data_IF_165266907503
#
_entry.id   IF_165266907503
#
_cell.length_a   1.000
_cell.length_b   1.000
_cell.length_c   1.000
_cell.angle_alpha   90.00
_cell.angle_beta   90.00
_cell.angle_gamma   90.00
#
_symmetry.space_group_name_H-M   'P 1'
#
loop_
_entity.id
_entity.type
_entity.pdbx_description
1 polymer ?
#
# COMPACT_ATOMS: atom_id res chain seq x y z
N UNK A 1 -21.73 -3.75 -9.54
CA UNK A 1 -22.31 -4.92 -9.77
C UNK A 1 -21.42 -5.93 -9.22
N UNK A 2 -22.12 -7.06 -7.89
CA UNK A 2 -20.97 -7.77 -7.41
C UNK A 2 -21.52 -9.07 -8.34
N UNK A 3 -22.36 -8.92 -9.27
CA UNK A 3 -22.52 -10.19 -10.49
C UNK A 3 -22.11 -9.93 -11.95
N UNK A 4 -20.65 -9.03 -11.75
CA UNK A 4 -20.13 -8.77 -12.74
C UNK A 4 -18.47 -8.81 -12.34
N UNK A 5 -17.68 -9.15 -13.28
CA UNK A 5 -16.03 -8.58 -12.94
C UNK A 5 -15.85 -7.83 -12.86
N UNK A 6 -15.08 -6.86 -11.92
CA UNK A 6 -14.59 -5.39 -11.37
C UNK A 6 -13.30 -5.29 -11.29
N UNK A 7 -12.83 -4.39 -11.36
CA UNK A 7 -11.11 -4.21 -11.53
C UNK A 7 -11.69 -2.89 -10.46
N UNK A 8 -10.58 -3.29 -9.49
CA UNK A 8 -10.01 -2.00 -7.88
C UNK A 8 -8.87 -1.96 -8.31
N UNK A 9 -8.64 -0.56 -7.96
CA UNK A 9 -7.48 -0.12 -7.79
C UNK A 9 -7.23 0.96 -6.43
N UNK A 10 -6.24 0.17 -5.68
CA UNK A 10 -5.73 1.34 -4.41
C UNK A 10 -4.40 1.20 -4.05
N UNK A 11 -4.26 2.82 -4.85
CA UNK A 11 -3.17 3.47 -4.64
C UNK A 11 -2.96 4.63 -3.69
N UNK A 12 -1.76 4.53 -2.84
CA UNK A 12 -1.50 5.44 -1.73
C UNK A 12 -2.67 5.26 -1.25
N UNK A 13 -3.13 4.48 -0.92
CA UNK A 13 -4.45 4.51 -0.05
C UNK A 13 -4.09 3.42 1.31
N UNK A 14 -3.52 2.30 1.54
CA UNK A 14 -3.74 1.63 2.72
C UNK A 14 -2.83 1.86 3.35
N UNK A 15 -1.90 2.99 3.60
CA UNK A 15 -0.97 3.72 4.60
C UNK A 15 -1.86 4.69 5.59
N UNK A 16 -2.68 5.48 5.05
CA UNK A 16 -3.95 6.04 5.58
C UNK A 16 -4.80 5.25 6.42
N UNK A 17 -4.71 4.26 5.98
CA UNK A 17 -5.87 3.25 6.79
C UNK A 17 -5.41 2.77 7.88
N UNK A 18 -6.04 2.47 9.64
CA UNK A 18 -5.61 1.63 10.08
C UNK A 18 -5.91 -0.24 9.82
N UNK A 19 -5.39 -0.77 10.38
CA UNK A 19 -5.14 -2.45 9.84
C UNK A 19 -6.07 -2.61 10.09
N UNK A 20 -7.39 -2.58 10.66
CA UNK A 20 -8.45 -3.09 10.90
C UNK A 20 -9.37 -2.45 9.82
N UNK A 21 -9.30 -1.34 9.38
CA UNK A 21 -10.12 -0.68 8.18
C UNK A 21 -9.39 -0.66 7.18
N UNK A 22 -7.88 -1.08 6.80
CA UNK A 22 -7.88 -2.19 5.46
C UNK A 22 -8.52 -3.46 5.18
N UNK A 23 -8.10 -4.38 6.21
CA UNK A 23 -8.54 -5.78 6.26
C UNK A 23 -10.06 -5.40 5.63
N UNK A 24 -11.19 -4.94 6.53
CA UNK A 24 -12.64 -4.87 6.31
C UNK A 24 -12.38 -4.23 4.99
N UNK A 25 -11.74 -3.37 3.99
CA UNK A 25 -11.99 -2.91 2.84
C UNK A 25 -11.57 -3.77 2.02
N UNK A 26 -10.80 -5.35 2.30
CA UNK A 26 -10.19 -6.22 1.41
C UNK A 26 -11.61 -7.25 1.54
N UNK A 27 -11.87 -7.17 2.65
CA UNK A 27 -13.21 -7.98 2.99
C UNK A 27 -14.37 -7.53 1.87
N UNK A 28 -14.58 -6.54 2.21
CA UNK A 28 -15.98 -5.48 1.20
C UNK A 28 -15.75 -5.88 -0.73
N UNK A 29 -14.23 -5.33 -0.74
CA UNK A 29 -13.89 -5.53 -2.13
C UNK A 29 -14.38 -6.92 -2.77
N UNK A 30 -13.56 -8.43 -1.30
CA UNK A 30 -13.62 -9.72 -1.77
C UNK A 30 -15.55 -10.03 -2.01
N UNK A 31 -16.42 -9.48 -0.82
CA UNK A 31 -17.95 -9.57 -1.41
C UNK A 31 -18.16 -8.66 -1.96
N UNK A 32 -18.35 -8.15 -2.78
CA UNK A 32 -18.75 -7.32 -3.95
C UNK A 32 -17.78 -7.59 -5.46
N UNK A 33 -17.03 -8.64 -5.20
CA UNK A 33 -16.56 -9.18 -6.57
C UNK A 33 -16.54 -10.77 -7.18
N UNK A 34 -17.19 -10.31 -8.07
CA UNK A 34 -17.57 -11.76 -8.98
C UNK A 34 -16.68 -12.38 -9.46
N UNK A 35 -16.32 -13.44 -9.80
CA UNK A 35 -15.10 -14.53 -10.43
C UNK A 35 -15.42 -13.43 -11.68
N UNK A 36 -13.34 -13.87 -11.80
CA UNK A 36 -12.81 -12.43 -12.76
C UNK A 36 -12.41 -11.08 -12.61
N UNK A 37 -12.99 -10.86 -11.84
CA UNK A 37 -12.84 -9.41 -10.85
C UNK A 37 -11.11 -9.24 -10.19
N UNK A 38 -10.48 -8.38 -10.55
CA UNK A 38 -8.75 -8.12 -10.46
C UNK A 38 -8.72 -6.94 -9.43
N UNK A 39 -7.76 -7.63 -8.53
CA UNK A 39 -7.21 -5.96 -7.57
C UNK A 39 -5.78 -5.74 -8.28
N UNK A 40 -5.97 -4.07 -8.33
CA UNK A 40 -4.05 -3.86 -8.01
C UNK A 40 -4.07 -2.78 -6.81
N UNK A 41 -2.97 -2.82 -6.24
CA UNK A 41 -2.91 -1.91 -4.79
C UNK A 41 -1.69 -1.85 -4.70
N UNK A 42 -0.87 -0.89 -4.34
CA UNK A 42 -0.22 -0.06 -3.78
C UNK A 42 0.07 -0.87 -1.90
N UNK A 43 0.79 -1.19 -1.08
CA UNK A 43 1.14 -1.96 -0.20
C UNK A 43 2.10 -1.58 0.56
N UNK A 44 2.14 -0.32 1.45
CA UNK A 44 3.47 -0.46 2.41
C UNK A 44 3.90 -1.67 3.02
N UNK A 45 4.40 -2.83 3.23
CA UNK A 45 5.04 -3.73 4.21
C UNK A 45 4.94 -3.55 5.53
N UNK A 46 4.31 -4.39 6.41
CA UNK A 46 3.68 -4.22 7.56
C UNK A 46 5.23 -3.96 8.19
N UNK A 47 4.80 -2.79 9.32
CA UNK A 47 6.19 -2.13 9.32
C UNK A 47 7.01 -2.94 11.07
N UNK A 48 6.91 -4.49 11.29
CA UNK A 48 7.13 -4.76 12.18
C UNK A 48 8.74 -5.04 12.40
N UNK A 49 9.52 -4.37 11.33
CA UNK A 49 10.61 -4.45 12.12
C UNK A 49 11.50 -2.71 11.35
N UNK A 50 10.16 -1.89 11.10
CA UNK A 50 10.83 -0.76 10.77
C UNK A 50 10.69 0.05 11.81
N UNK A 51 11.78 0.54 12.43
CA UNK A 51 12.23 2.03 13.36
C UNK A 51 11.25 2.59 13.11
N UNK A 52 9.94 3.01 14.08
CA UNK A 52 8.75 3.59 13.59
C UNK A 52 9.35 4.98 14.62
N UNK A 53 10.44 5.84 14.92
CA UNK A 53 11.08 6.59 14.96
C UNK A 53 11.68 7.35 13.75
N UNK A 54 12.63 6.41 12.96
CA UNK A 54 13.04 6.85 11.68
C UNK A 54 12.14 6.81 10.66
N UNK A 55 10.97 6.23 10.69
CA UNK A 55 9.93 6.76 9.93
C UNK A 55 9.02 7.93 9.87
N UNK A 56 8.78 8.24 11.58
CA UNK A 56 8.20 9.33 11.86
C UNK A 56 9.38 10.23 11.30
N UNK A 57 10.63 10.89 11.32
CA UNK A 57 11.16 12.29 10.97
C UNK A 57 11.47 11.73 9.88
N UNK A 58 11.82 10.26 9.13
CA UNK A 58 11.12 10.67 7.31
C UNK A 58 9.95 11.44 6.82
N UNK A 59 8.87 11.14 7.38
CA UNK A 59 7.52 12.01 7.43
C UNK A 59 7.78 13.29 7.57
N UNK A 60 8.37 13.83 8.83
CA UNK A 60 8.86 14.96 9.23
C UNK A 60 9.39 15.67 8.48
N UNK A 61 10.28 15.15 7.78
CA UNK A 61 11.29 15.85 6.08
C UNK A 61 10.32 15.77 5.37
N UNK A 62 9.30 14.95 4.91
CA UNK A 62 8.48 15.32 3.84
C UNK A 62 7.63 16.31 4.16
N UNK A 63 7.04 16.64 5.45
CA UNK A 63 6.29 17.48 5.71
C UNK A 63 6.57 19.23 5.52
N UNK A 64 8.02 18.90 6.16
CA UNK A 64 9.01 20.09 6.40
C UNK A 64 9.21 20.72 4.85
N UNK A 65 9.41 20.04 3.66
CA UNK A 65 9.78 20.09 1.97
C UNK A 65 8.53 20.85 1.36
N UNK A 66 7.31 20.10 2.20
CA UNK A 66 6.20 20.80 1.45
C UNK A 66 5.03 21.82 2.14
N UNK A 67 5.90 21.79 3.79
CA UNK A 67 5.02 23.43 4.19
C UNK A 67 5.80 24.65 3.39
N UNK A 68 7.45 24.64 3.30
CA UNK A 68 8.11 25.54 2.28
C UNK A 68 7.25 25.73 0.89
N UNK A 69 6.06 24.99 0.77
CA UNK A 69 5.01 25.29 -0.73
C UNK A 69 4.36 25.62 -0.30
N UNK A 70 3.80 26.00 0.68
CA UNK A 70 2.30 26.50 1.41
C UNK A 70 1.44 25.29 2.15
N UNK A 71 1.69 24.40 1.57
CA UNK A 71 0.66 23.00 2.28
C UNK A 71 1.53 23.28 3.45
N UNK A 72 0.62 23.47 4.86
CA UNK A 72 0.77 23.12 5.60
C UNK A 72 0.07 21.59 6.70
N UNK A 73 -0.20 20.56 6.35
CA UNK A 73 -0.60 19.64 6.67
C UNK A 73 1.09 18.70 6.88
N UNK A 74 0.32 18.05 8.47
CA UNK A 74 1.69 16.99 8.79
C UNK A 74 1.07 15.75 8.38
N UNK A 75 2.03 15.05 7.47
CA UNK A 75 1.87 14.09 6.76
C UNK A 75 2.04 12.98 7.64
N UNK A 76 2.51 13.49 9.25
CA UNK A 76 3.02 11.69 9.84
C UNK A 76 1.65 11.90 10.70
N UNK A 77 0.85 13.08 10.81
CA UNK A 77 -0.47 12.77 11.60
C UNK A 77 -1.38 11.64 10.72
N UNK A 78 -1.49 11.95 9.30
CA UNK A 78 -2.22 10.98 8.90
C UNK A 78 -1.90 9.93 8.65
N UNK A 79 -0.67 9.08 8.26
CA UNK A 79 -0.02 8.36 8.38
C UNK A 79 -0.36 6.62 9.57
N UNK A 80 -1.04 5.95 9.21
CA UNK A 80 -0.84 4.84 10.44
C UNK A 80 -0.04 4.08 10.40
N UNK A 81 0.91 4.05 11.45
CA UNK A 81 2.24 3.48 11.50
C UNK A 81 2.02 2.18 12.92
N UNK A 82 2.73 1.30 12.15
CA UNK A 82 1.88 0.07 13.29
C UNK A 82 2.27 -0.89 12.74
N UNK A 83 2.01 -2.26 13.27
CA UNK A 83 1.65 -3.64 12.84
C UNK A 83 0.46 -3.68 12.02
N UNK A 84 0.30 -4.27 10.88
CA UNK A 84 -0.94 -4.20 9.92
C UNK A 84 -0.67 -6.13 9.06
N UNK A 85 -1.45 -6.06 9.14
CA UNK A 85 -1.73 -7.36 8.52
C UNK A 85 -1.49 -7.52 7.18
N UNK A 86 0.01 -8.15 6.61
CA UNK A 86 0.13 -8.22 4.66
C UNK A 86 -1.11 -8.16 3.74
N UNK A 87 -1.55 -7.83 2.81
CA UNK A 87 -2.54 -7.26 2.69
C UNK A 87 -2.70 -8.81 0.89
N UNK A 88 -1.36 -8.62 0.56
CA UNK A 88 -1.26 -9.86 -0.48
C UNK A 88 -1.90 -11.39 1.02
N UNK A 89 -1.41 -11.37 1.38
CA UNK A 89 -1.72 -12.61 2.66
C UNK A 89 -3.23 -12.41 2.85
N UNK A 90 -3.79 -11.47 3.11
CA UNK A 90 -5.60 -11.34 3.32
C UNK A 90 -6.12 -11.82 2.30
N UNK A 91 -5.85 -10.86 1.05
CA UNK A 91 -6.32 -11.05 -0.42
C UNK A 91 -6.39 -12.55 -0.49
N UNK A 92 -5.38 -13.80 -0.42
CA UNK A 92 -4.63 -15.09 -0.19
C UNK A 92 -5.63 -15.97 0.35
N UNK A 93 -5.73 -15.26 1.62
CA UNK A 93 -6.48 -16.06 2.63
C UNK A 93 -8.45 -15.77 2.24
N UNK A 94 -8.89 -14.96 1.89
CA UNK A 94 -10.08 -14.45 0.91
C UNK A 94 -10.48 -15.29 -0.57
N UNK A 95 -9.39 -15.79 -1.03
CA UNK A 95 -9.72 -17.21 -1.90
C UNK A 95 -8.77 -16.03 -3.19
N UNK A 96 -8.20 -15.13 -3.37
CA UNK A 96 -7.74 -14.44 -4.49
C UNK A 96 -5.83 -15.06 -5.16
N UNK A 97 -5.99 -15.58 -6.33
CA UNK A 97 -5.16 -15.69 -6.69
C UNK A 97 -3.74 -14.14 -6.52
N UNK A 98 -2.68 -14.16 -6.27
CA UNK A 98 -2.27 -12.63 -5.54
C UNK A 98 -0.57 -13.10 -6.31
N UNK A 99 -0.14 -12.31 -6.88
CA UNK A 99 1.07 -11.51 -6.74
C UNK A 99 1.43 -10.74 -6.20
N UNK A 100 2.88 -9.70 -6.04
CA UNK A 100 3.25 -8.81 -5.30
C UNK A 100 4.59 -9.13 -6.01
N UNK A 101 5.13 -7.78 -6.30
CA UNK A 101 6.45 -6.89 -6.58
C UNK A 101 6.69 -6.12 -6.09
N UNK A 102 8.21 -5.82 -5.24
CA UNK A 102 8.76 -4.37 -4.87
C UNK A 102 8.87 -3.38 -5.51
N UNK A 103 8.74 -2.27 -5.02
CA UNK A 103 8.69 -1.37 -6.05
C UNK A 103 10.19 -1.31 -7.07
N UNK A 104 11.55 -1.45 -6.39
CA UNK A 104 12.79 -1.44 -6.87
C UNK A 104 13.03 -2.66 -8.00
N UNK A 105 12.23 -4.33 -7.92
CA UNK A 105 12.16 -4.86 -8.53
C UNK A 105 11.27 -4.65 -9.85
N UNK A 106 10.21 -3.94 -9.52
CA UNK A 106 9.32 -3.56 -10.69
C UNK A 106 9.82 -2.65 -11.46
N UNK A 107 10.33 -1.75 -11.18
CA UNK A 107 11.80 -0.46 -11.91
C UNK A 107 12.87 -1.21 -12.53
N UNK A 108 13.69 -1.93 -12.35
CA UNK A 108 14.47 -2.76 -13.05
C UNK A 108 13.84 -3.97 -14.01
N UNK A 109 12.53 -4.33 -13.81
CA UNK A 109 11.81 -4.80 -14.90
C UNK A 109 11.21 -4.00 -16.19
N UNK A 110 11.45 -2.70 -16.18
CA UNK A 110 11.08 -1.94 -16.95
C UNK A 110 12.23 -1.19 -17.44
N UNK A 111 13.67 -1.35 -16.99
CA UNK A 111 14.64 -0.25 -17.38
C UNK A 111 15.02 0.71 -16.75
N UNK A 112 14.00 0.98 -15.54
CA UNK A 112 14.44 2.07 -14.79
C UNK A 112 15.28 2.31 -13.88
N UNK A 113 15.79 3.09 -13.28
CA UNK A 113 16.92 3.41 -11.90
C UNK A 113 16.02 2.93 -10.86
N UNK A 114 16.64 2.36 -10.10
CA UNK A 114 16.66 2.13 -8.29
C UNK A 114 16.39 3.26 -7.68
N UNK A 115 15.07 3.22 -6.70
CA UNK A 115 15.39 4.11 -6.23
C UNK A 115 16.33 3.90 -5.03
N UNK A 116 16.60 4.61 -4.27
CA UNK A 116 17.57 4.57 -2.85
C UNK A 116 16.51 4.29 -1.63
N UNK A 117 17.31 3.56 -1.06
CA UNK A 117 16.58 2.69 0.21
C UNK A 117 16.27 3.70 1.35
N UNK A 118 16.17 4.67 1.03
CA UNK A 118 16.19 5.88 2.10
C UNK A 118 14.69 6.38 1.49
N UNK A 119 13.93 6.15 0.51
CA UNK A 119 12.74 6.64 -0.06
C UNK A 119 11.87 5.91 0.24
N UNK A 120 10.79 6.62 0.58
CA UNK A 120 9.25 5.62 1.50
C UNK A 120 9.07 4.64 0.27
N UNK A 121 8.68 5.28 -0.82
CA UNK A 121 7.99 4.58 -2.61
C UNK A 121 9.07 3.15 -2.37
N UNK A 122 10.26 3.68 -2.56
CA UNK A 122 11.19 2.05 -2.49
C UNK A 122 10.96 0.91 -1.61
N UNK A 123 9.95 1.37 -0.32
CA UNK A 123 9.94 0.13 0.20
C UNK A 123 8.58 -0.21 -0.02
N UNK A 124 7.37 0.16 -0.30
CA UNK A 124 6.13 -0.28 -1.36
C UNK A 124 6.65 -1.50 -2.40
N UNK A 125 5.71 -2.25 -1.73
CA UNK A 125 5.15 -3.27 -3.41
C UNK A 125 4.04 -2.67 -4.18
N UNK A 126 3.66 -3.71 -4.87
CA UNK A 126 2.39 -3.65 -5.46
C UNK A 126 2.10 -4.66 -5.87
N UNK A 127 0.72 -5.06 -4.96
CA UNK A 127 -0.28 -5.97 -5.36
C UNK A 127 -0.96 -6.24 -6.71
N UNK A 128 -1.04 -7.42 -7.17
CA UNK A 128 -2.31 -7.93 -8.09
C UNK A 128 -3.14 -8.86 -7.52
N UNK A 129 -4.31 -9.10 -8.15
CA UNK A 129 -5.29 -10.37 -7.43
C UNK A 129 -6.39 -10.52 -8.09
N UNK A 130 -6.47 -12.22 -9.05
CA UNK A 130 -7.59 -12.16 -9.53
C UNK A 130 -8.26 -12.85 -8.65
N UNK A 131 -9.75 -13.11 -8.67
CA UNK A 131 -10.82 -13.62 -8.12
C UNK A 131 -11.51 -14.91 -8.99
#
# INVERSE_FOLDING_TARGET
DPAAPTAWIAEGLFGYLPSEAQDRLLDQITTNSAPGSRVAAEAVPGTGDIDQEALTQRMKTVTDRWSSHGFDLDFSELVYLGERTDAGTHLTELGWQTSSIPTNDLLEKYGLPRLEESQPVAQAEYITAVK
#
